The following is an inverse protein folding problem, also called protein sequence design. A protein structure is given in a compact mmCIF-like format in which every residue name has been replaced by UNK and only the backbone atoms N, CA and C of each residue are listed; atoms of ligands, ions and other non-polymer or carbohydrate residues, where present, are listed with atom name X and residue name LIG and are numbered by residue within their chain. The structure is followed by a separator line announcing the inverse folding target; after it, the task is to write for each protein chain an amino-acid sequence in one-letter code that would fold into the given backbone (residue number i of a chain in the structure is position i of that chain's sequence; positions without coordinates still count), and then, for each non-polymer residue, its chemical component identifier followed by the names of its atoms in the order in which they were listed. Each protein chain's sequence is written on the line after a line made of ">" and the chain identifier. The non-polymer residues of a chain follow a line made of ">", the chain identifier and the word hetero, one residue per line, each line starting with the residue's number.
data_IF_478368580872
#
_entry.id   IF_478368580872
#
_cell.length_a   1.000
_cell.length_b   1.000
_cell.length_c   1.000
_cell.angle_alpha   90.00
_cell.angle_beta   90.00
_cell.angle_gamma   90.00
#
_symmetry.space_group_name_H-M   'P 1'
#
loop_
_entity.id
_entity.type
_entity.pdbx_description
1 polymer ?
#
# COMPACT_ATOMS: atom_id res chain seq x y z
N UNK A 1 33.93 -22.58 23.32
CA UNK A 1 32.60 -22.69 24.05
C UNK A 1 31.72 -22.40 23.63
N UNK A 2 30.32 -22.83 22.72
CA UNK A 2 29.17 -22.03 22.57
C UNK A 2 28.47 -21.84 23.56
N UNK A 3 28.70 -20.38 23.18
CA UNK A 3 28.17 -19.70 24.32
C UNK A 3 26.32 -19.94 24.33
N UNK A 4 25.76 -20.79 25.64
CA UNK A 4 24.12 -20.92 24.78
C UNK A 4 23.45 -20.27 25.14
N UNK A 5 23.61 -18.85 26.27
CA UNK A 5 23.45 -17.67 26.55
C UNK A 5 22.87 -16.72 24.79
N UNK A 6 24.40 -16.53 24.45
CA UNK A 6 23.73 -15.80 23.34
C UNK A 6 23.10 -16.30 22.50
N UNK A 7 23.39 -17.81 22.25
CA UNK A 7 22.29 -18.27 21.09
C UNK A 7 21.03 -18.02 21.64
N UNK A 8 20.42 -18.59 22.94
CA UNK A 8 19.48 -18.23 23.88
C UNK A 8 18.53 -16.81 23.50
N UNK A 9 19.57 -15.55 23.57
CA UNK A 9 19.48 -14.44 23.18
C UNK A 9 19.02 -13.95 21.74
N UNK A 10 19.83 -14.30 20.52
CA UNK A 10 19.44 -14.42 19.36
C UNK A 10 18.39 -15.05 18.78
N UNK A 11 18.13 -15.91 19.35
CA UNK A 11 16.64 -17.13 19.27
C UNK A 11 15.66 -15.88 19.29
N UNK A 12 15.49 -15.52 20.64
CA UNK A 12 14.63 -14.17 21.02
C UNK A 12 14.51 -13.48 20.31
N UNK A 13 15.50 -12.26 19.94
CA UNK A 13 15.99 -11.51 18.72
C UNK A 13 15.44 -11.51 17.67
N UNK A 14 15.31 -12.83 16.94
CA UNK A 14 14.90 -13.26 15.82
C UNK A 14 13.26 -13.70 15.86
N UNK A 15 13.08 -14.25 16.94
CA UNK A 15 11.45 -14.27 17.14
C UNK A 15 10.86 -12.81 17.22
N UNK A 16 11.59 -11.75 18.00
CA UNK A 16 10.57 -10.55 17.75
C UNK A 16 10.78 -9.98 17.05
N UNK A 17 11.72 -10.26 16.12
CA UNK A 17 11.71 -9.43 14.86
C UNK A 17 10.42 -9.76 13.54
N UNK A 18 10.84 -11.02 13.99
CA UNK A 18 9.59 -12.14 12.85
C UNK A 18 8.33 -11.61 13.51
N UNK A 19 8.09 -11.80 14.16
CA UNK A 19 6.28 -10.96 15.12
C UNK A 19 5.99 -9.89 14.77
N UNK A 20 6.97 -8.92 14.85
CA UNK A 20 6.99 -7.48 14.44
C UNK A 20 6.59 -7.24 12.89
N UNK A 21 7.47 -8.52 12.08
CA UNK A 21 7.65 -8.03 10.52
C UNK A 21 5.98 -8.57 10.47
N UNK A 22 5.43 -9.82 10.82
CA UNK A 22 4.26 -10.07 10.16
C UNK A 22 3.38 -9.21 10.97
N UNK A 23 3.60 -8.63 12.10
CA UNK A 23 2.34 -7.32 12.62
C UNK A 23 2.04 -6.20 11.70
N UNK A 24 3.64 -6.20 10.76
CA UNK A 24 3.59 -4.84 10.14
C UNK A 24 3.07 -5.12 8.83
N UNK A 25 3.52 -6.26 7.98
CA UNK A 25 2.70 -7.01 6.60
C UNK A 25 0.99 -7.15 7.28
N UNK A 26 0.90 -7.27 7.89
CA UNK A 26 -1.01 -7.32 8.64
C UNK A 26 -1.68 -6.22 8.62
N UNK A 27 -0.46 -5.02 8.85
CA UNK A 27 -1.27 -3.61 9.07
C UNK A 27 -1.31 -3.25 8.08
N UNK A 28 -0.62 -3.87 6.93
CA UNK A 28 -0.17 -3.07 5.81
C UNK A 28 -1.27 -3.61 5.07
N UNK A 29 -1.78 -4.90 4.90
CA UNK A 29 -2.80 -5.31 4.52
C UNK A 29 -4.29 -4.45 5.10
N UNK A 30 -4.47 -4.42 6.25
CA UNK A 30 -5.49 -3.47 6.89
C UNK A 30 -5.48 -2.22 6.27
N UNK A 31 -4.56 -1.53 5.92
CA UNK A 31 -4.60 0.07 5.35
C UNK A 31 -5.19 -0.07 3.89
N UNK A 32 -4.16 -1.41 3.34
CA UNK A 32 -4.94 -1.50 1.46
C UNK A 32 -6.65 -1.80 1.69
N UNK A 33 -7.20 -2.81 2.04
CA UNK A 33 -8.35 -3.06 2.18
C UNK A 33 -9.18 -1.70 2.94
N UNK A 34 -8.85 -0.79 3.64
CA UNK A 34 -9.06 -0.02 4.62
C UNK A 34 -9.58 1.13 2.91
N UNK A 35 -8.47 1.21 2.54
CA UNK A 35 -8.45 2.34 1.74
C UNK A 35 -9.50 2.40 0.13
N UNK A 36 -9.04 0.86 -0.29
CA UNK A 36 -10.06 0.41 -1.65
C UNK A 36 -11.27 0.24 -0.84
N UNK A 37 -12.15 0.48 -0.10
CA UNK A 37 -13.11 0.39 0.81
C UNK A 37 -13.44 1.92 0.94
N UNK A 38 -12.91 2.87 1.23
CA UNK A 38 -13.47 4.34 1.24
C UNK A 38 -12.79 4.77 -0.21
N UNK A 39 -12.26 3.88 -1.32
CA UNK A 39 -12.64 4.73 -2.56
C UNK A 39 -13.68 4.31 -2.97
N UNK A 40 -14.00 3.00 -2.82
CA UNK A 40 -15.53 2.40 -3.11
C UNK A 40 -16.83 3.41 -2.65
N UNK A 41 -16.68 3.70 -1.30
CA UNK A 41 -17.94 4.38 -1.22
C UNK A 41 -17.77 5.58 -1.61
N UNK A 42 -16.50 6.76 -1.77
CA UNK A 42 -16.25 7.93 -2.48
C UNK A 42 -16.84 7.35 -4.21
N UNK A 43 -16.66 6.37 -4.71
CA UNK A 43 -17.35 6.48 -6.12
C UNK A 43 -18.76 5.73 -5.91
N UNK A 44 -19.18 5.69 -5.33
CA UNK A 44 -20.87 5.22 -5.24
C UNK A 44 -21.41 7.13 -5.01
N UNK A 45 -20.73 7.71 -3.61
CA UNK A 45 -20.96 9.09 -3.23
C UNK A 45 -21.60 9.84 -4.93
N UNK A 46 -20.11 9.25 -5.60
CA UNK A 46 -19.47 10.76 -6.86
C UNK A 46 -20.85 10.56 -7.99
N UNK A 47 -21.23 8.85 -8.22
CA UNK A 47 -21.95 8.19 -8.94
C UNK A 47 -23.58 8.79 -8.59
N UNK A 48 -23.89 8.66 -7.34
CA UNK A 48 -25.16 9.37 -6.87
C UNK A 48 -25.35 10.53 -7.15
N UNK A 49 -24.32 11.23 -6.97
CA UNK A 49 -24.64 12.35 -7.01
C UNK A 49 -24.73 13.25 -8.57
N UNK A 50 -23.96 12.62 -9.50
CA UNK A 50 -24.32 12.08 -10.71
C UNK A 50 -25.55 12.41 -11.11
N UNK A 51 -26.03 11.12 -10.97
CA UNK A 51 -27.22 10.81 -11.40
C UNK A 51 -28.57 11.87 -10.59
N UNK A 52 -28.12 12.83 -9.43
CA UNK A 52 -29.58 13.50 -8.93
C UNK A 52 -29.00 14.73 -9.66
N UNK A 53 -27.89 15.00 -10.57
CA UNK A 53 -27.47 15.81 -11.08
C UNK A 53 -28.20 15.90 -12.30
N UNK A 54 -28.05 14.65 -13.04
CA UNK A 54 -28.26 14.40 -14.53
C UNK A 54 -29.77 14.56 -14.31
N UNK A 55 -30.73 13.94 -13.36
CA UNK A 55 -32.66 14.59 -13.27
C UNK A 55 -32.49 15.72 -13.52
N UNK A 56 -31.65 16.89 -13.51
CA UNK A 56 -32.46 18.13 -12.86
C UNK A 56 -31.89 19.40 -13.98
N UNK A 57 -30.48 18.80 -15.12
CA UNK A 57 -30.78 19.00 -16.33
C UNK A 57 -31.71 19.27 -17.24
N UNK A 58 -32.06 20.29 -17.83
CA UNK A 58 -32.67 20.87 -19.16
C UNK A 58 -32.70 21.01 -20.16
N UNK A 59 -31.20 20.81 -20.77
CA UNK A 59 -31.02 20.55 -22.10
C UNK A 59 -29.77 19.27 -22.58
N UNK A 60 -29.52 19.38 -23.52
CA UNK A 60 -29.06 18.18 -23.94
C UNK A 60 -27.26 18.30 -23.60
N UNK A 61 -27.30 19.84 -24.01
CA UNK A 61 -26.16 20.52 -23.86
C UNK A 61 -25.35 20.56 -22.36
N UNK A 62 -26.36 20.96 -21.51
CA UNK A 62 -26.17 20.49 -20.01
C UNK A 62 -25.52 19.52 -19.55
N UNK A 63 -26.40 18.01 -19.97
CA UNK A 63 -26.27 16.71 -19.40
C UNK A 63 -25.08 16.63 -20.55
N UNK A 64 -24.57 17.00 -21.39
CA UNK A 64 -23.27 16.30 -21.88
C UNK A 64 -21.86 17.21 -21.08
N UNK A 65 -22.05 18.85 -20.92
CA UNK A 65 -21.27 18.87 -19.81
C UNK A 65 -21.25 18.21 -18.59
N UNK A 66 -22.17 17.86 -17.82
CA UNK A 66 -21.88 17.35 -16.47
C UNK A 66 -21.39 16.00 -16.87
N UNK A 67 -21.54 15.37 -18.22
CA UNK A 67 -21.70 13.84 -18.52
C UNK A 67 -19.35 14.12 -18.51
N UNK A 68 -19.08 15.32 -19.14
CA UNK A 68 -17.94 14.84 -19.07
C UNK A 68 -17.09 15.46 -18.15
N UNK A 69 -17.59 16.24 -17.60
CA UNK A 69 -17.22 16.89 -16.01
C UNK A 69 -17.06 15.80 -15.15
N UNK A 70 -18.07 15.10 -15.09
CA UNK A 70 -17.98 13.64 -14.12
C UNK A 70 -17.38 12.38 -14.69
N UNK A 71 -16.55 12.09 -16.15
CA UNK A 71 -15.49 11.58 -16.41
C UNK A 71 -14.39 12.08 -16.51
N UNK A 72 -14.28 13.48 -16.59
CA UNK A 72 -12.57 14.00 -16.08
C UNK A 72 -12.56 13.94 -14.43
N UNK A 73 -13.49 13.67 -13.54
CA UNK A 73 -13.30 14.20 -12.37
C UNK A 73 -12.77 12.69 -11.89
N UNK A 74 -13.57 11.72 -12.58
CA UNK A 74 -13.52 10.27 -12.36
C UNK A 74 -12.42 9.49 -12.43
N UNK A 75 -11.69 9.88 -13.64
CA UNK A 75 -11.00 9.63 -14.10
C UNK A 75 -9.48 10.36 -13.24
N UNK A 76 -8.97 10.99 -12.79
CA UNK A 76 -8.51 12.14 -12.51
C UNK A 76 -8.49 10.95 -10.58
N UNK A 77 -9.50 10.61 -10.12
CA UNK A 77 -9.94 10.73 -8.95
C UNK A 77 -9.27 8.92 -9.02
N UNK A 78 -9.73 8.28 -10.20
CA UNK A 78 -8.59 6.58 -10.55
C UNK A 78 -7.63 6.98 -10.67
N UNK A 79 -7.20 7.75 -10.96
CA UNK A 79 -5.28 7.48 -11.02
C UNK A 79 -4.59 8.08 -9.95
N UNK A 80 -5.42 8.77 -9.04
CA UNK A 80 -4.74 8.76 -7.47
C UNK A 80 -5.29 8.29 -7.12
N UNK A 81 -5.97 7.36 -6.96
CA UNK A 81 -6.11 6.07 -6.35
C UNK A 81 -5.15 4.92 -6.63
N UNK A 82 -5.04 4.83 -7.89
CA UNK A 82 -3.93 3.71 -8.00
C UNK A 82 -2.65 3.71 -7.81
N UNK A 83 -2.35 5.64 -7.94
CA UNK A 83 -1.01 5.78 -7.92
C UNK A 83 -0.76 5.42 -5.83
N UNK A 84 -1.57 5.86 -5.06
CA UNK A 84 -1.66 5.70 -3.52
C UNK A 84 -1.63 3.90 -3.52
N UNK A 85 -2.50 3.45 -4.03
CA UNK A 85 -2.26 1.92 -4.14
C UNK A 85 -1.23 1.10 -4.29
N UNK A 86 -0.52 1.99 -5.63
CA UNK A 86 0.58 1.28 -5.99
C UNK A 86 1.77 1.71 -4.52
N UNK A 87 2.15 3.02 -4.52
CA UNK A 87 2.67 3.41 -3.20
C UNK A 87 2.59 2.41 -1.91
N UNK A 88 1.39 1.92 -1.01
CA UNK A 88 1.22 0.91 -0.41
C UNK A 88 1.30 0.18 -0.66
N UNK A 89 1.19 -0.45 -1.93
CA UNK A 89 1.67 -2.12 -1.89
C UNK A 89 3.53 -2.19 -2.34
N UNK A 90 4.20 -1.10 -2.18
CA UNK A 90 5.81 -0.76 -2.30
C UNK A 90 5.84 -0.90 -1.11
N UNK A 91 5.45 -0.09 -0.04
CA UNK A 91 5.46 -0.16 1.14
C UNK A 91 5.61 -1.66 1.94
N UNK A 92 4.62 -2.33 1.30
CA UNK A 92 4.35 -3.59 2.10
C UNK A 92 5.65 -4.49 1.63
N UNK A 93 5.73 -4.52 0.30
CA UNK A 93 6.80 -5.27 -0.57
C UNK A 93 8.38 -4.99 0.54
N UNK A 94 8.78 -3.73 0.54
CA UNK A 94 9.67 -2.92 1.42
C UNK A 94 9.51 -3.31 2.37
N UNK A 95 8.79 -3.69 3.68
CA UNK A 95 9.00 -4.07 5.19
C UNK A 95 8.47 -5.84 4.97
N UNK A 96 8.35 -6.56 3.59
CA UNK A 96 8.77 -8.19 3.49
C UNK A 96 10.10 -8.15 3.44
N UNK A 97 10.83 -7.39 2.33
CA UNK A 97 12.39 -7.38 2.39
C UNK A 97 13.69 -6.87 3.57
N UNK A 98 12.50 -6.06 4.28
CA UNK A 98 13.93 -5.48 5.18
C UNK A 98 14.21 -6.63 6.61
N UNK A 99 13.80 -7.72 6.79
CA UNK A 99 14.53 -8.87 7.31
C UNK A 99 15.77 -9.34 6.44
N UNK A 100 15.83 -9.36 5.47
CA UNK A 100 16.79 -9.51 4.51
C UNK A 100 17.77 -8.70 4.40
N UNK A 101 17.56 -7.29 3.95
CA UNK A 101 18.84 -6.52 4.05
C UNK A 101 19.72 -6.48 5.10
N UNK A 102 19.22 -6.42 6.70
CA UNK A 102 19.56 -6.79 7.57
C UNK A 102 20.63 -8.18 8.02
N UNK A 103 20.38 -8.97 7.00
CA UNK A 103 21.12 -10.02 6.63
C UNK A 103 22.76 -9.87 5.31
N UNK A 104 22.15 -9.16 4.38
CA UNK A 104 23.43 -9.04 3.17
C UNK A 104 24.09 -8.04 4.01
N UNK A 105 23.65 -6.58 4.94
CA UNK A 105 24.58 -6.03 5.69
C UNK A 105 25.56 -6.68 6.52
N UNK A 106 25.37 -7.93 6.86
CA UNK A 106 26.25 -8.81 7.58
C UNK A 106 26.95 -9.91 7.28
N UNK A 107 26.77 -9.67 6.00
CA UNK A 107 27.69 -10.44 4.97
C UNK A 107 28.81 -9.78 4.88
N UNK A 108 29.95 -10.28 5.23
CA UNK A 108 31.28 -9.64 4.95
C UNK A 108 31.15 -8.99 3.31
N UNK A 109 31.60 -8.18 2.80
CA UNK A 109 32.11 -7.40 1.88
C UNK A 109 33.15 -8.91 1.02
N UNK A 110 32.91 -9.68 0.07
CA UNK A 110 34.00 -9.83 -0.52
C UNK A 110 34.92 -9.61 -1.11
N UNK A 111 35.94 -8.72 0.00
CA UNK A 111 37.00 -7.69 -0.48
C UNK A 111 38.42 -8.98 -0.20
N UNK A 112 38.07 -10.37 -0.06
CA UNK A 112 38.92 -11.14 0.17
C UNK A 112 39.29 -12.24 -0.47
N UNK A 113 38.93 -12.53 -2.04
CA UNK A 113 39.63 -13.45 -3.20
C UNK A 113 40.31 -12.51 -3.93
N UNK A 114 41.40 -11.66 -3.45
CA UNK A 114 42.40 -11.12 -4.07
C UNK A 114 44.10 -11.05 -2.60
N UNK A 115 44.65 -12.20 -2.58
CA UNK A 115 45.64 -12.05 -2.07
C UNK A 115 46.71 -13.36 -2.14
#
# INVERSE_FOLDING_TARGET
>A
MLNFDDANKKGREAMDTMLKNYSDMAKGFQAIAAEATDYSKKSFQDMTSFMEAMTSVKSMEAAFELQTSFMKSSYESFVAEATKMSEMYADLAKAAYKPYEAQISKMPTMSSVAA
#
